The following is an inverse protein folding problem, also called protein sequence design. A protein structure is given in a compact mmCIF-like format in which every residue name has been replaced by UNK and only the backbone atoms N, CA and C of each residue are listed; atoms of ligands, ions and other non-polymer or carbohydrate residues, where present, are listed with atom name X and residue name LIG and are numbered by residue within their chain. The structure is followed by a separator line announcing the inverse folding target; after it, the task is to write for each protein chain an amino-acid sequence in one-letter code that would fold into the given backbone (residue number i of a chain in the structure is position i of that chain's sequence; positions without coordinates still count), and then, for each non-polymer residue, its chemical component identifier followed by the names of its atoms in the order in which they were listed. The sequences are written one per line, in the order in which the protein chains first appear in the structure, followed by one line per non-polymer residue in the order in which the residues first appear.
data_IF_210694075971
#
_entry.id   IF_210694075971
#
_cell.length_a   1.000
_cell.length_b   1.000
_cell.length_c   1.000
_cell.angle_alpha   90.00
_cell.angle_beta   90.00
_cell.angle_gamma   90.00
#
_symmetry.space_group_name_H-M   'P 1'
#
loop_
_entity.id
_entity.type
_entity.pdbx_description
1 polymer ?
#
# COMPACT_ATOMS: atom_id res chain seq x y z
N UNK A 1 46.17 42.97 -6.02
CA UNK A 1 45.83 41.84 -6.84
C UNK A 1 45.52 40.80 -6.64
N UNK A 2 44.51 40.43 -6.45
CA UNK A 2 43.64 39.20 -7.10
C UNK A 2 44.63 37.81 -6.49
N UNK A 3 43.74 37.24 -5.66
CA UNK A 3 42.72 36.09 -6.32
C UNK A 3 42.05 35.63 -4.52
N UNK A 4 40.75 35.79 -4.99
CA UNK A 4 39.15 35.33 -4.22
C UNK A 4 39.66 34.02 -4.71
N UNK A 5 39.05 32.46 -3.82
CA UNK A 5 38.45 31.87 -4.84
C UNK A 5 38.75 30.97 -3.55
N UNK A 6 37.63 29.31 -3.53
CA UNK A 6 36.21 29.94 -3.26
C UNK A 6 36.20 28.47 -1.72
N UNK A 7 35.28 28.95 -0.75
CA UNK A 7 34.83 28.03 0.37
C UNK A 7 34.69 26.67 -0.08
N UNK A 8 34.93 25.67 0.33
CA UNK A 8 34.48 24.54 -0.12
C UNK A 8 33.37 23.84 0.03
N UNK A 9 32.65 24.00 -1.23
CA UNK A 9 31.57 23.72 -0.72
C UNK A 9 30.88 22.30 0.68
N UNK A 10 29.91 22.38 1.36
CA UNK A 10 29.55 21.43 2.28
C UNK A 10 28.89 20.36 1.29
N UNK A 11 29.99 18.98 1.56
CA UNK A 11 29.38 18.54 1.08
C UNK A 11 28.35 17.70 1.98
N UNK A 12 26.73 17.82 1.89
CA UNK A 12 25.56 17.60 1.78
C UNK A 12 25.48 16.33 0.98
N UNK A 13 26.03 15.07 1.35
CA UNK A 13 25.67 14.09 0.74
C UNK A 13 24.21 14.00 1.24
N UNK A 14 22.97 14.12 0.91
CA UNK A 14 21.90 13.80 0.90
C UNK A 14 21.56 12.26 0.20
N UNK A 15 21.91 11.82 1.03
CA UNK A 15 21.34 10.18 1.05
C UNK A 15 20.32 10.48 0.94
N UNK A 16 19.47 9.82 -0.43
CA UNK A 16 18.35 9.49 -0.85
C UNK A 16 18.16 8.28 -0.46
N UNK A 17 17.60 8.40 0.99
CA UNK A 17 16.89 7.09 1.66
C UNK A 17 15.72 6.44 1.02
N UNK A 18 15.59 5.66 0.24
CA UNK A 18 14.28 5.48 -0.49
C UNK A 18 12.95 5.16 0.60
N UNK A 19 12.44 5.93 0.56
CA UNK A 19 11.11 6.24 1.28
C UNK A 19 9.97 4.50 1.43
N UNK A 20 10.78 3.52 0.79
CA UNK A 20 9.86 2.71 0.37
C UNK A 20 10.29 1.72 0.87
N UNK A 21 11.48 1.21 2.31
CA UNK A 21 12.01 -0.05 2.77
C UNK A 21 10.97 -1.15 3.36
N UNK A 22 9.99 -0.77 3.91
CA UNK A 22 8.49 -1.34 4.65
C UNK A 22 7.54 -1.96 4.09
N UNK A 23 7.44 -1.68 2.56
CA UNK A 23 5.72 -2.43 1.81
C UNK A 23 6.79 -3.38 0.98
N UNK A 24 7.94 -3.61 0.33
CA UNK A 24 8.93 -4.16 -0.63
C UNK A 24 8.84 -5.56 0.48
N UNK A 25 8.73 -5.92 2.06
CA UNK A 25 9.00 -7.08 2.54
C UNK A 25 7.73 -7.48 2.90
N UNK A 26 6.39 -7.03 2.61
CA UNK A 26 4.83 -7.41 2.60
C UNK A 26 4.70 -8.28 1.32
N UNK A 27 4.18 -9.83 1.89
CA UNK A 27 3.81 -10.70 1.13
C UNK A 27 2.29 -10.08 -0.63
N UNK A 28 2.68 -11.03 -1.25
CA UNK A 28 2.02 -10.06 -2.74
C UNK A 28 0.58 -10.23 -1.64
N UNK A 29 0.16 -10.95 -1.25
CA UNK A 29 -1.17 -12.15 -1.07
C UNK A 29 -1.39 -11.02 0.15
N UNK A 30 -0.67 -10.37 0.84
CA UNK A 30 -0.91 -9.35 1.97
C UNK A 30 -1.07 -8.30 1.00
N UNK A 31 -0.68 -7.47 -0.17
CA UNK A 31 -0.85 -6.31 -0.58
C UNK A 31 -2.16 -6.16 -1.00
N UNK A 32 -2.58 -7.84 -1.97
CA UNK A 32 -3.43 -7.53 -2.63
C UNK A 32 -5.32 -7.75 -2.05
N UNK A 33 -4.87 -7.87 -0.77
CA UNK A 33 -6.35 -7.87 0.10
C UNK A 33 -5.97 -6.85 0.50
N UNK A 34 -4.80 -6.20 1.52
CA UNK A 34 -4.80 -4.55 1.96
C UNK A 34 -5.60 -3.49 0.55
N UNK A 35 -5.37 -3.60 -0.73
CA UNK A 35 -5.59 -3.24 -1.94
C UNK A 35 -7.16 -2.97 -1.92
N UNK A 36 -7.90 -4.73 -1.82
CA UNK A 36 -9.16 -4.86 -2.23
C UNK A 36 -9.57 -4.43 -1.28
N UNK A 37 -9.45 -3.78 -0.08
CA UNK A 37 -10.43 -3.63 1.37
C UNK A 37 -10.02 -2.20 1.17
N UNK A 38 -9.28 -1.72 0.70
CA UNK A 38 -9.44 -0.03 0.17
C UNK A 38 -9.85 -0.07 -0.73
N UNK A 39 -10.05 -0.63 -1.65
CA UNK A 39 -11.20 -0.52 -3.24
C UNK A 39 -12.30 -0.55 -2.54
N UNK A 40 -12.84 -1.72 -1.52
CA UNK A 40 -14.06 -1.42 -0.98
C UNK A 40 -14.37 0.19 0.09
N UNK A 41 -13.83 0.57 0.82
CA UNK A 41 -13.36 2.12 1.50
C UNK A 41 -13.88 3.13 0.57
N UNK A 42 -13.15 3.21 -0.21
CA UNK A 42 -13.00 3.94 -1.61
C UNK A 42 -14.72 3.82 -2.17
N UNK A 43 -15.55 3.04 -2.19
CA UNK A 43 -16.50 2.03 -2.54
C UNK A 43 -17.69 3.08 -1.48
N UNK A 44 -17.13 3.48 -0.93
CA UNK A 44 -18.31 4.18 0.66
C UNK A 44 -18.24 2.93 1.60
N UNK A 45 -17.54 1.48 1.37
CA UNK A 45 -17.95 0.43 2.43
C UNK A 45 -17.45 1.11 3.81
N UNK A 46 -18.14 0.36 4.67
CA UNK A 46 -17.08 0.66 5.93
C UNK A 46 -16.99 -0.81 6.34
N UNK A 47 -15.53 -1.19 5.91
CA UNK A 47 -15.26 -2.79 6.15
C UNK A 47 -15.65 -3.84 5.18
N UNK A 48 -15.17 -4.65 5.12
CA UNK A 48 -15.80 -5.87 4.69
C UNK A 48 -15.22 -7.40 5.33
N UNK A 49 -17.18 -7.98 4.94
CA UNK A 49 -16.85 -9.25 5.38
C UNK A 49 -15.77 -10.30 4.56
N UNK A 50 -14.98 -11.19 5.19
CA UNK A 50 -14.57 -12.00 4.64
C UNK A 50 -15.30 -12.72 3.27
N UNK A 51 -16.40 -13.09 2.99
CA UNK A 51 -17.13 -13.25 2.32
C UNK A 51 -16.81 -11.99 0.50
N UNK A 52 -17.17 -11.27 1.48
CA UNK A 52 -16.87 -10.05 0.19
C UNK A 52 -15.45 -9.70 -0.42
N UNK A 53 -14.38 -10.07 0.71
CA UNK A 53 -13.07 -10.11 0.45
C UNK A 53 -13.08 -11.43 -0.51
N UNK A 54 -13.33 -12.76 -0.27
CA UNK A 54 -13.36 -14.04 -0.83
C UNK A 54 -14.15 -13.64 -2.15
N UNK A 55 -15.23 -13.15 -2.26
CA UNK A 55 -15.36 -12.69 -4.03
C UNK A 55 -14.82 -11.97 -4.38
N UNK A 56 -14.07 -10.54 -4.11
CA UNK A 56 -13.17 -9.52 -5.06
C UNK A 56 -12.19 -10.59 -5.03
N UNK A 57 -11.48 -10.92 -4.30
CA UNK A 57 -10.22 -11.97 -4.60
C UNK A 57 -10.58 -12.82 -5.38
N UNK A 58 -11.58 -13.64 -5.82
CA UNK A 58 -12.03 -14.95 -7.11
C UNK A 58 -10.98 -16.18 -5.79
N UNK A 59 -11.45 -16.15 -4.52
CA UNK A 59 -11.11 -17.22 -3.97
C UNK A 59 -12.30 -17.64 -2.81
N UNK A 60 -12.13 -19.17 -2.73
CA UNK A 60 -13.55 -19.58 -1.78
C UNK A 60 -13.01 -18.90 -0.34
N UNK A 61 -14.03 -18.81 0.55
CA UNK A 61 -14.02 -18.28 1.72
C UNK A 61 -13.32 -19.04 2.61
N UNK A 62 -12.70 -19.99 2.76
CA UNK A 62 -11.85 -20.95 3.94
C UNK A 62 -10.25 -20.29 3.28
N UNK A 63 -10.24 -19.99 2.45
CA UNK A 63 -8.83 -19.56 1.73
C UNK A 63 -8.87 -18.20 1.92
N UNK A 64 -9.84 -17.02 1.97
CA UNK A 64 -10.07 -16.38 2.50
C UNK A 64 -9.73 -15.78 3.77
N UNK A 65 -10.49 -16.78 4.94
CA UNK A 65 -10.50 -16.69 6.38
C UNK A 65 -9.03 -16.96 6.66
N UNK A 66 -8.72 -17.99 6.25
CA UNK A 66 -7.03 -18.11 6.45
C UNK A 66 -5.52 -17.08 6.10
N UNK A 67 -6.27 -16.38 5.07
CA UNK A 67 -5.23 -15.03 4.69
C UNK A 67 -6.12 -13.89 5.44
N UNK A 68 -6.88 -13.53 5.99
CA UNK A 68 -7.39 -12.45 6.89
C UNK A 68 -6.81 -12.85 8.02
N UNK A 69 -7.22 -14.28 8.44
CA UNK A 69 -6.49 -15.10 10.08
C UNK A 69 -4.67 -14.28 10.05
N UNK A 70 -3.65 -14.80 8.69
CA UNK A 70 -2.20 -13.93 8.66
C UNK A 70 -2.52 -12.16 8.80
N UNK A 71 -3.23 -11.78 8.18
CA UNK A 71 -3.21 -10.00 8.29
C UNK A 71 -3.39 -9.43 9.41
N UNK A 72 -4.33 -10.21 10.40
CA UNK A 72 -4.81 -9.81 11.92
C UNK A 72 -3.18 -10.45 12.44
N UNK A 73 -2.81 -11.49 12.32
CA UNK A 73 -1.20 -11.89 12.83
C UNK A 73 -0.41 -10.97 12.77
N UNK A 74 -0.54 -10.42 11.17
CA UNK A 74 0.65 -9.32 11.21
C UNK A 74 0.62 -8.01 11.71
N UNK A 75 -0.84 -7.56 12.29
CA UNK A 75 -1.22 -6.32 12.85
C UNK A 75 -1.54 -5.43 11.48
N UNK A 76 -1.81 -5.78 10.75
CA UNK A 76 -2.12 -4.72 9.80
C UNK A 76 -3.67 -5.16 9.01
N UNK A 77 -4.76 -5.64 9.87
CA UNK A 77 -6.14 -5.44 10.30
C UNK A 77 -6.72 -6.00 11.39
N UNK A 78 -8.18 -5.81 11.73
CA UNK A 78 -8.80 -6.45 12.46
C UNK A 78 -9.97 -6.87 12.03
N UNK A 79 -10.24 -8.24 12.79
CA UNK A 79 -11.31 -8.84 12.63
C UNK A 79 -11.87 -9.66 13.61
N UNK A 80 -13.47 -9.71 14.15
CA UNK A 80 -14.06 -10.63 14.98
C UNK A 80 -14.86 -11.40 14.39
N UNK A 81 -15.15 -12.53 14.81
CA UNK A 81 -15.85 -13.41 14.47
C UNK A 81 -17.38 -12.56 14.04
N UNK A 82 -17.67 -12.91 13.03
CA UNK A 82 -19.13 -12.60 12.39
C UNK A 82 -18.85 -11.14 12.12
N UNK A 83 -17.98 -10.11 12.35
CA UNK A 83 -18.11 -8.55 12.42
C UNK A 83 -16.90 -8.79 10.74
N UNK A 84 -17.35 -7.44 10.15
CA UNK A 84 -16.01 -6.54 8.79
C UNK A 84 -14.90 -6.61 9.37
N UNK A 85 -14.04 -6.79 8.10
CA UNK A 85 -12.71 -6.86 8.42
C UNK A 85 -12.16 -5.31 8.35
N UNK A 86 -11.34 -4.69 9.14
CA UNK A 86 -11.42 -3.61 9.24
C UNK A 86 -9.85 -3.27 9.48
N UNK A 87 -9.06 -2.07 8.68
CA UNK A 87 -7.82 -1.60 8.67
C UNK A 87 -7.33 -1.57 9.95
N UNK A 88 -6.08 -1.72 10.51
CA UNK A 88 -5.28 -0.93 11.73
C UNK A 88 -4.67 -0.03 10.92
N UNK A 89 -4.13 0.91 11.46
CA UNK A 89 -3.67 2.15 11.58
C UNK A 89 -2.36 2.02 10.41
N UNK A 90 -1.19 0.99 10.89
CA UNK A 90 -0.23 0.00 10.03
C UNK A 90 -1.22 -0.31 8.78
N UNK A 91 -1.64 -0.91 8.86
CA UNK A 91 -2.57 -1.49 7.55
C UNK A 91 -3.19 -0.42 6.31
N UNK A 92 -3.61 0.75 7.13
CA UNK A 92 -4.22 1.49 6.20
C UNK A 92 -3.20 2.68 5.95
N UNK A 93 -1.75 2.76 6.67
CA UNK A 93 -1.06 3.22 6.14
C UNK A 93 -0.44 2.76 4.92
N UNK A 94 0.41 1.33 5.17
CA UNK A 94 0.67 0.32 3.93
C UNK A 94 0.27 0.80 2.95
N UNK A 95 -1.52 0.54 2.80
CA UNK A 95 -2.76 0.51 1.70
C UNK A 95 -2.15 1.53 0.82
N UNK A 96 -2.66 3.03 1.55
CA UNK A 96 -2.26 4.44 0.91
C UNK A 96 -0.78 4.40 0.10
N UNK A 97 -0.21 4.09 0.94
CA UNK A 97 1.19 4.03 0.24
C UNK A 97 1.61 3.19 -0.94
N UNK A 98 0.43 2.14 -1.16
CA UNK A 98 0.32 1.14 -2.59
C UNK A 98 -0.23 2.32 -3.30
N UNK A 99 -1.35 2.21 -3.11
CA UNK A 99 -2.52 3.16 -3.92
C UNK A 99 -2.05 4.32 -4.29
N UNK A 100 -1.07 5.01 -3.73
CA UNK A 100 -0.60 6.89 -3.91
C UNK A 100 0.43 6.23 -5.30
N UNK A 101 1.47 5.52 -5.09
CA UNK A 101 2.18 4.90 -6.03
C UNK A 101 1.98 4.50 -7.55
N UNK A 102 0.64 3.46 -7.14
CA UNK A 102 0.19 3.44 -8.71
C UNK A 102 -0.60 4.22 -9.01
N UNK A 103 -1.14 5.03 -8.50
CA UNK A 103 -2.34 6.30 -9.23
C UNK A 103 -1.05 7.23 -9.85
N UNK A 104 0.34 7.33 -9.21
CA UNK A 104 1.09 8.52 -9.63
C UNK A 104 1.99 7.75 -10.68
N UNK A 105 2.15 6.36 -11.00
CA UNK A 105 2.64 5.52 -12.70
C UNK A 105 1.35 5.74 -13.11
N UNK A 106 0.32 5.50 -12.99
CA UNK A 106 -0.76 5.59 -14.03
C UNK A 106 -1.00 6.81 -14.78
N UNK A 107 -1.12 7.98 -13.84
CA UNK A 107 -0.82 9.43 -14.47
C UNK A 107 0.23 9.72 -15.42
N UNK A 108 1.49 9.04 -14.51
CA UNK A 108 2.64 9.46 -15.59
C UNK A 108 2.71 8.50 -16.75
N UNK A 109 1.85 7.42 -16.73
CA UNK A 109 2.22 6.73 -17.57
C UNK A 109 1.05 7.13 -18.74
N UNK A 110 0.17 7.90 -18.17
CA UNK A 110 -0.81 8.00 -19.39
C UNK A 110 -0.54 9.67 -19.86
N UNK A 111 -0.05 10.61 -18.95
CA UNK A 111 0.00 11.50 -19.53
C UNK A 111 1.46 12.05 -20.53
N UNK A 112 2.43 11.11 -20.47
CA UNK A 112 3.90 10.95 -20.73
C UNK A 112 4.33 10.34 -22.10
N UNK A 113 3.30 9.04 -22.19
CA UNK A 113 3.16 7.73 -22.73
C UNK A 113 2.45 7.79 -23.80
N UNK A 114 1.19 8.31 -23.72
CA UNK A 114 -0.27 8.27 -24.13
C UNK A 114 -0.60 6.79 -24.28
N UNK A 115 -0.29 5.98 -22.75
CA UNK A 115 -0.80 4.73 -23.22
C UNK A 115 -2.82 5.33 -22.11
N UNK A 116 -3.24 4.84 -22.97
CA UNK A 116 -5.26 4.63 -22.82
C UNK A 116 -5.21 3.60 -22.43
N UNK A 117 -5.51 3.53 -20.91
CA UNK A 117 -6.53 2.38 -20.40
C UNK A 117 -8.00 2.36 -20.33
#
# INVERSE_FOLDING_TARGET
MTGKTPKSVDSTSSTFQPVDSTWASSSRMAQDYLKTLWGGEESGKHGMSVNDLASAMGVVASTASENVSRLVANGLVTHEPYRKVHFTDEGRALAISMVRRHRLLETYLHDRLNFEW
#
